data_IF_864845461629
#
_entry.id   IF_864845461629
#
_cell.length_a   1.000
_cell.length_b   1.000
_cell.length_c   1.000
_cell.angle_alpha   90.00
_cell.angle_beta   90.00
_cell.angle_gamma   90.00
#
_symmetry.space_group_name_H-M   'P 1'
#
loop_
_entity.id
_entity.type
_entity.pdbx_description
1 polymer ?
#
# COMPACT_ATOMS: atom_id res chain seq x y z
N UNK A 1 12.77 48.26 26.75
CA UNK A 1 12.29 48.24 24.73
C UNK A 1 12.49 46.84 24.73
N UNK A 2 11.43 46.42 24.40
CA UNK A 2 11.37 44.81 23.89
C UNK A 2 10.76 44.62 23.06
N UNK A 3 11.20 44.11 21.89
CA UNK A 3 10.35 43.83 20.76
C UNK A 3 10.00 42.40 20.29
N UNK A 4 8.49 42.04 20.46
CA UNK A 4 8.52 40.53 19.96
C UNK A 4 7.97 40.54 18.40
N UNK A 5 9.01 39.84 18.07
CA UNK A 5 8.88 39.20 16.41
C UNK A 5 7.73 38.58 16.09
N UNK A 6 6.53 39.07 15.49
CA UNK A 6 5.04 38.12 15.22
C UNK A 6 5.86 36.89 13.98
N UNK A 7 6.01 35.99 14.28
CA UNK A 7 5.98 34.29 13.51
C UNK A 7 4.84 34.37 12.86
N UNK A 8 4.87 35.33 11.66
CA UNK A 8 3.71 34.57 10.57
C UNK A 8 4.01 33.52 9.93
N UNK A 9 3.41 32.87 10.33
CA UNK A 9 3.64 31.17 10.08
C UNK A 9 2.62 30.87 8.11
N UNK A 10 3.17 31.38 7.40
CA UNK A 10 2.90 31.06 5.93
C UNK A 10 1.96 29.52 6.01
N UNK A 11 1.18 29.12 5.98
CA UNK A 11 0.73 27.82 5.53
C UNK A 11 0.27 27.56 3.89
N UNK A 12 1.38 26.16 3.51
CA UNK A 12 1.00 25.97 2.11
C UNK A 12 -0.19 25.34 2.11
N UNK A 13 -1.25 25.74 1.01
CA UNK A 13 -2.47 24.69 1.03
C UNK A 13 -1.92 24.32 0.25
N UNK A 14 -1.53 22.20 -0.06
CA UNK A 14 -1.34 21.63 -0.86
C UNK A 14 -3.00 21.58 -1.23
N UNK A 15 -3.61 21.32 -2.54
CA UNK A 15 -4.62 20.83 -3.40
C UNK A 15 -4.71 19.63 -2.61
N UNK A 16 -5.66 20.06 -1.17
CA UNK A 16 -5.90 18.43 -0.67
C UNK A 16 -7.32 18.35 -1.79
N UNK A 17 -7.04 16.71 -2.22
CA UNK A 17 -8.32 16.32 -2.97
C UNK A 17 -9.34 15.93 -1.40
N UNK A 18 -10.70 15.89 -2.00
CA UNK A 18 -11.83 15.60 -0.92
C UNK A 18 -11.27 14.44 0.23
N UNK A 19 -11.30 14.97 1.65
CA UNK A 19 -11.14 13.64 2.69
C UNK A 19 -11.91 12.45 2.74
N UNK A 20 -13.65 12.96 2.17
CA UNK A 20 -14.33 12.53 2.00
C UNK A 20 -14.13 10.27 1.54
N UNK A 21 -13.46 10.65 0.72
CA UNK A 21 -13.42 9.34 -0.28
C UNK A 21 -12.12 8.87 0.89
N UNK A 22 -11.52 8.75 1.89
CA UNK A 22 -10.77 7.73 2.38
C UNK A 22 -11.12 6.85 3.70
N UNK A 23 -12.61 7.36 3.73
CA UNK A 23 -13.47 6.38 5.03
C UNK A 23 -13.61 4.78 4.68
N UNK A 24 -13.78 4.63 3.28
CA UNK A 24 -14.45 3.35 3.04
C UNK A 24 -13.80 3.17 1.33
N UNK A 25 -13.36 1.99 1.09
CA UNK A 25 -12.72 1.11 -0.17
C UNK A 25 -14.15 0.96 -1.23
N UNK A 26 -14.09 2.17 -2.03
CA UNK A 26 -15.25 2.06 -3.10
C UNK A 26 -15.54 0.86 -3.70
N UNK A 27 -16.66 0.14 -3.87
CA UNK A 27 -16.96 -1.08 -4.78
C UNK A 27 -16.56 -0.18 -5.94
N UNK A 28 -15.79 -0.26 -6.74
CA UNK A 28 -15.30 -0.23 -7.44
C UNK A 28 -15.35 -1.39 -8.88
N UNK A 29 -16.29 -1.01 -10.00
CA UNK A 29 -16.26 -2.21 -11.04
C UNK A 29 -14.50 -2.53 -11.76
N UNK A 30 -14.91 -3.51 -12.15
CA UNK A 30 -13.28 -4.05 -12.59
C UNK A 30 -13.25 -3.30 -13.98
N UNK A 31 -14.08 -3.30 -15.18
CA UNK A 31 -14.29 -2.78 -16.19
C UNK A 31 -15.35 -1.75 -16.56
N UNK A 32 -15.69 -0.86 -17.14
CA UNK A 32 -16.99 0.00 -17.89
C UNK A 32 -17.86 -1.54 -18.48
N UNK A 33 -17.08 -2.87 -19.20
CA UNK A 33 -17.90 -3.87 -19.44
C UNK A 33 -18.09 -5.03 -18.42
N UNK A 34 -18.28 -4.94 -17.28
CA UNK A 34 -18.19 -5.82 -16.42
C UNK A 34 -18.99 -4.94 -15.04
N UNK A 35 -19.88 -4.61 -14.91
CA UNK A 35 -20.26 -3.32 -14.25
C UNK A 35 -20.84 -4.59 -12.71
N UNK A 36 -21.08 -5.72 -12.72
CA UNK A 36 -21.26 -6.02 -11.63
C UNK A 36 -20.07 -7.01 -10.86
N UNK A 37 -19.04 -6.53 -11.63
CA UNK A 37 -17.43 -7.55 -11.25
C UNK A 37 -16.58 -6.08 -10.37
N UNK A 38 -16.54 -6.22 -9.37
CA UNK A 38 -15.89 -5.66 -8.31
C UNK A 38 -14.51 -5.84 -7.91
N UNK A 39 -13.69 -5.08 -7.27
CA UNK A 39 -12.40 -5.77 -7.08
C UNK A 39 -12.33 -5.96 -6.05
N UNK A 40 -12.06 -6.98 -5.20
CA UNK A 40 -12.37 -7.68 -3.70
C UNK A 40 -10.85 -6.93 -2.63
N UNK A 41 -11.02 -5.66 -2.28
CA UNK A 41 -10.06 -5.16 -1.81
C UNK A 41 -9.51 -6.00 -0.35
N UNK A 42 -10.68 -5.94 0.27
CA UNK A 42 -11.07 -6.24 1.73
C UNK A 42 -10.23 -8.04 1.71
N UNK A 43 -10.77 -8.72 0.47
CA UNK A 43 -9.99 -9.93 0.65
C UNK A 43 -8.49 -10.02 0.79
N UNK A 44 -7.93 -9.26 -0.41
CA UNK A 44 -6.47 -9.30 -1.11
C UNK A 44 -6.00 -8.46 0.36
N UNK A 45 -6.28 -7.61 1.22
CA UNK A 45 -5.89 -7.36 2.47
C UNK A 45 -6.08 -8.02 3.69
N UNK A 46 -6.96 -8.80 3.78
CA UNK A 46 -6.55 -10.36 4.82
C UNK A 46 -5.55 -10.98 4.37
N UNK A 47 -5.44 -11.63 3.13
CA UNK A 47 -4.13 -12.52 2.60
C UNK A 47 -3.07 -11.89 3.17
N UNK A 48 -2.74 -10.64 2.51
CA UNK A 48 -1.43 -10.17 2.61
C UNK A 48 -1.08 -9.84 4.23
N UNK A 49 -2.26 -9.18 5.07
CA UNK A 49 -2.19 -9.31 6.37
C UNK A 49 -1.83 -10.52 6.96
N UNK A 50 -1.85 -11.84 6.35
CA UNK A 50 -1.19 -12.98 6.75
C UNK A 50 -0.03 -13.27 6.57
N UNK A 51 0.25 -13.38 5.02
CA UNK A 51 1.48 -13.55 4.37
C UNK A 51 2.73 -12.65 4.87
N UNK A 52 2.23 -11.53 5.60
CA UNK A 52 3.09 -10.36 6.24
C UNK A 52 3.43 -10.72 7.80
N UNK A 53 2.47 -11.21 8.48
CA UNK A 53 2.90 -12.07 9.95
C UNK A 53 3.85 -13.32 9.68
N UNK A 54 3.79 -14.02 8.53
CA UNK A 54 4.44 -14.82 8.67
C UNK A 54 6.46 -14.63 7.89
N UNK A 55 6.25 -13.59 7.27
CA UNK A 55 7.51 -13.27 6.63
C UNK A 55 8.32 -12.40 7.31
N UNK A 56 7.49 -11.85 8.22
CA UNK A 56 8.03 -10.46 9.04
C UNK A 56 9.64 -9.59 8.63
N UNK A 57 8.76 -9.29 7.39
CA UNK A 57 9.87 -8.60 6.55
C UNK A 57 8.75 -6.94 5.28
N UNK A 58 9.47 -6.58 4.94
CA UNK A 58 8.69 -5.52 4.33
C UNK A 58 8.74 -6.00 2.88
N UNK A 59 7.17 -6.24 2.66
CA UNK A 59 6.72 -7.06 0.87
C UNK A 59 7.04 -5.50 -0.20
N UNK A 60 7.95 -6.27 -0.86
CA UNK A 60 8.28 -5.29 -2.57
C UNK A 60 6.22 -5.68 -2.77
N UNK A 61 6.17 -4.62 -4.38
CA UNK A 61 5.05 -4.40 -4.72
C UNK A 61 4.89 -5.90 -5.66
N UNK A 62 5.88 -6.27 -6.27
CA UNK A 62 6.09 -7.43 -6.73
C UNK A 62 5.46 -8.66 -6.00
N UNK A 63 5.78 -8.46 -4.95
CA UNK A 63 5.72 -9.82 -3.70
C UNK A 63 4.24 -9.74 -3.84
N UNK A 64 3.92 -8.51 -3.06
CA UNK A 64 2.20 -8.40 -2.77
C UNK A 64 1.17 -8.46 -3.87
N UNK A 65 1.64 -8.40 -5.30
CA UNK A 65 0.24 -9.37 -6.32
C UNK A 65 0.67 -10.30 -6.60
N UNK A 66 1.67 -11.04 -6.22
CA UNK A 66 2.10 -12.16 -6.17
C UNK A 66 1.02 -13.16 -5.26
N UNK A 67 1.29 -12.14 -4.01
CA UNK A 67 0.77 -13.17 -2.73
C UNK A 67 -0.67 -12.77 -2.74
N UNK A 68 -0.76 -11.82 -3.24
CA UNK A 68 -2.88 -11.77 -3.02
C UNK A 68 -3.09 -12.44 -4.11
N UNK A 69 -3.03 -12.99 -4.93
CA UNK A 69 -3.55 -14.18 -5.51
C UNK A 69 -3.59 -15.44 -5.41
N UNK A 70 -2.99 -15.69 -4.56
CA UNK A 70 -2.54 -17.10 -3.64
C UNK A 70 -4.16 -17.30 -3.37
N UNK A 71 -5.22 -18.69 -3.65
CA UNK A 71 -5.73 -19.33 -3.52
C UNK A 71 -5.72 -19.96 -1.26
N UNK A 72 -4.21 -20.25 -0.97
CA UNK A 72 -4.14 -20.97 0.17
C UNK A 72 -3.44 -19.62 1.17
N UNK A 73 -3.14 -19.01 1.29
CA UNK A 73 -2.29 -18.15 2.27
C UNK A 73 -1.34 -18.70 3.53
N UNK A 74 -2.18 -19.89 3.63
CA UNK A 74 -1.53 -20.43 5.37
C UNK A 74 -0.39 -21.83 4.58
N UNK A 75 -0.59 -22.33 3.72
CA UNK A 75 0.16 -23.12 3.23
C UNK A 75 1.39 -23.24 2.16
N UNK A 76 1.39 -21.99 1.52
CA UNK A 76 2.61 -21.92 0.42
C UNK A 76 3.58 -21.06 0.39
N UNK A 77 3.95 -20.36 1.43
CA UNK A 77 4.96 -19.50 1.24
C UNK A 77 6.34 -19.99 1.91
N UNK A 78 7.10 -20.66 1.37
CA UNK A 78 8.64 -21.56 1.21
C UNK A 78 9.36 -19.98 0.95
N UNK A 79 9.92 -19.54 1.90
CA UNK A 79 11.02 -18.56 1.91
C UNK A 79 12.12 -18.64 1.03
N UNK A 80 12.22 -19.80 0.21
CA UNK A 80 13.85 -20.03 -0.48
C UNK A 80 14.38 -19.64 -1.25
N UNK A 81 13.62 -18.67 -2.34
CA UNK A 81 14.16 -17.99 -3.96
C UNK A 81 14.63 -16.98 -3.98
N UNK A 82 14.00 -15.68 -3.13
CA UNK A 82 14.01 -14.39 -3.67
C UNK A 82 15.23 -13.55 -2.58
N UNK A 83 16.36 -14.15 -2.74
CA UNK A 83 17.45 -13.86 -1.75
C UNK A 83 18.09 -12.38 -2.68
N UNK A 84 18.00 -12.67 -3.50
CA UNK A 84 18.88 -11.67 -4.46
C UNK A 84 18.92 -10.22 -4.87
N UNK A 85 17.42 -9.63 -4.21
CA UNK A 85 17.19 -7.94 -4.79
C UNK A 85 17.61 -7.88 -3.21
N UNK A 86 18.81 -7.00 -3.13
CA UNK A 86 19.24 -5.93 -2.25
C UNK A 86 18.74 -4.96 -2.11
N UNK A 87 18.34 -3.80 -1.13
CA UNK A 87 17.57 -2.69 -1.13
C UNK A 87 18.33 -1.81 -2.39
N UNK A 88 17.62 -0.98 -3.33
CA UNK A 88 18.02 -0.47 -4.41
C UNK A 88 18.73 0.52 -4.29
N UNK A 89 19.22 1.14 -2.90
CA UNK A 89 19.83 2.14 -2.21
C UNK A 89 21.24 2.34 -2.78
N UNK A 90 21.62 1.64 -3.67
CA UNK A 90 23.01 1.52 -4.14
C UNK A 90 23.60 1.69 -5.36
N UNK A 91 21.51 2.46 -5.92
CA UNK A 91 22.63 3.10 -7.17
C UNK A 91 23.04 4.58 -6.84
N UNK A 92 24.33 4.84 -6.48
CA UNK A 92 25.31 6.10 -6.44
C UNK A 92 25.30 6.26 -8.20
N UNK A 93 24.34 7.51 -8.64
CA UNK A 93 24.96 8.07 -10.17
C UNK A 93 26.26 8.74 -9.65
#
# INVERSE_FOLDING_TARGET
>A
MRYTALNVTFKRCLHTSNPSFAAKSPKVALSKFEPNSHVPYEKLSATLSVVKSRLNRPLTLSEKILYSHLSDPEGQVSQSHLRQHGPLTKLKI
#
